data_IF_575832392574
#
_entry.id   IF_575832392574
#
_cell.length_a   1.000
_cell.length_b   1.000
_cell.length_c   1.000
_cell.angle_alpha   90.00
_cell.angle_beta   90.00
_cell.angle_gamma   90.00
#
_symmetry.space_group_name_H-M   'P 1'
#
loop_
_entity.id
_entity.type
_entity.pdbx_description
1 polymer ?
#
# COMPACT_ATOMS: atom_id res chain seq x y z
N UNK A 1 5.39 23.25 -42.57
CA UNK A 1 6.27 21.62 -42.72
C UNK A 1 6.99 21.68 -41.40
N UNK A 2 7.02 20.46 -40.41
CA UNK A 2 7.67 20.43 -39.43
C UNK A 2 9.54 20.57 -39.41
N UNK A 3 10.71 21.39 -39.20
CA UNK A 3 12.07 21.87 -39.94
C UNK A 3 12.02 20.12 -39.22
N UNK A 4 12.85 19.27 -40.26
CA UNK A 4 13.73 18.09 -40.40
C UNK A 4 14.54 18.34 -38.95
N UNK A 5 15.38 19.32 -38.58
CA UNK A 5 16.05 19.47 -37.57
C UNK A 5 15.16 19.55 -36.32
N UNK A 6 14.46 19.99 -36.03
CA UNK A 6 13.38 20.22 -35.13
C UNK A 6 13.19 18.70 -34.46
N UNK A 7 12.20 17.63 -36.16
CA UNK A 7 11.80 16.27 -35.56
C UNK A 7 13.04 15.29 -35.11
N UNK A 8 14.62 15.81 -35.41
CA UNK A 8 15.61 15.06 -35.09
C UNK A 8 16.03 15.76 -33.55
N UNK A 9 16.04 16.79 -33.22
CA UNK A 9 16.17 16.94 -31.70
C UNK A 9 15.35 16.27 -30.84
N UNK A 10 13.91 16.12 -31.66
CA UNK A 10 12.64 15.34 -30.55
C UNK A 10 13.04 14.34 -30.54
N UNK A 11 13.24 13.72 -31.63
CA UNK A 11 13.66 11.72 -31.40
C UNK A 11 15.12 11.77 -30.54
N UNK A 12 16.00 12.59 -30.44
CA UNK A 12 16.94 12.41 -29.48
C UNK A 12 16.82 12.84 -27.98
N UNK A 13 15.98 14.23 -27.55
CA UNK A 13 15.46 13.82 -26.48
C UNK A 13 14.64 12.28 -25.82
N UNK A 14 13.72 12.47 -26.85
CA UNK A 14 12.55 10.90 -26.78
C UNK A 14 13.67 9.42 -26.31
N UNK A 15 14.90 9.38 -27.27
CA UNK A 15 15.52 8.50 -26.74
C UNK A 15 16.36 8.55 -25.45
N UNK A 16 16.51 10.01 -25.23
CA UNK A 16 17.26 9.78 -23.74
C UNK A 16 16.20 9.57 -22.91
N UNK A 17 14.96 10.24 -22.66
CA UNK A 17 14.16 9.64 -21.77
C UNK A 17 13.98 8.16 -21.94
N UNK A 18 13.35 7.75 -23.01
CA UNK A 18 13.76 6.18 -23.35
C UNK A 18 14.66 5.47 -22.32
N UNK A 19 16.10 5.81 -22.44
CA UNK A 19 16.87 4.93 -21.58
C UNK A 19 16.65 5.52 -20.17
N UNK A 20 16.41 6.88 -19.77
CA UNK A 20 16.03 6.76 -18.72
C UNK A 20 14.98 5.95 -17.17
N UNK A 21 13.77 6.38 -18.27
CA UNK A 21 12.64 5.20 -17.77
C UNK A 21 13.20 4.09 -17.45
N UNK A 22 14.29 2.96 -18.43
CA UNK A 22 14.34 1.89 -18.70
C UNK A 22 15.59 1.65 -17.54
N UNK A 23 16.62 2.44 -16.83
CA UNK A 23 17.34 2.40 -15.72
C UNK A 23 16.48 2.40 -14.52
N UNK A 24 15.25 3.12 -14.13
CA UNK A 24 14.14 3.87 -13.61
C UNK A 24 13.25 2.12 -13.30
N UNK A 25 13.34 1.90 -14.37
CA UNK A 25 12.35 0.43 -14.31
C UNK A 25 13.24 -0.91 -13.98
N UNK A 26 14.52 -0.76 -13.86
CA UNK A 26 14.94 -1.69 -13.50
C UNK A 26 15.77 -1.48 -11.48
N UNK A 27 15.71 -0.15 -12.02
CA UNK A 27 16.04 0.23 -9.93
C UNK A 27 14.73 -0.60 -8.96
N UNK A 28 13.43 -0.03 -9.60
CA UNK A 28 12.36 -0.60 -9.29
C UNK A 28 12.32 -1.64 -8.95
N UNK A 29 12.21 -2.68 -10.16
CA UNK A 29 12.88 -4.14 -10.34
C UNK A 29 13.37 -4.66 -8.82
N UNK A 30 14.50 -4.05 -8.93
CA UNK A 30 15.54 -4.71 -7.75
C UNK A 30 14.78 -4.55 -6.26
N UNK A 31 14.32 -3.20 -6.46
CA UNK A 31 13.43 -3.17 -4.75
C UNK A 31 12.13 -3.61 -4.78
N UNK A 32 11.74 -3.63 -5.86
CA UNK A 32 10.61 -5.19 -5.61
C UNK A 32 10.62 -6.31 -5.38
N UNK A 33 11.48 -6.72 -6.05
CA UNK A 33 12.24 -8.14 -5.23
C UNK A 33 12.88 -8.31 -3.97
N UNK A 34 13.30 -7.07 -3.45
CA UNK A 34 14.08 -6.87 -1.71
C UNK A 34 13.13 -6.55 -1.35
N UNK A 35 11.75 -6.73 -1.39
CA UNK A 35 10.99 -6.19 -0.77
C UNK A 35 9.85 -7.67 -0.72
N UNK A 36 9.63 -8.62 -1.58
CA UNK A 36 8.85 -9.82 -2.08
C UNK A 36 9.77 -10.26 -0.75
N UNK A 37 10.66 -10.73 -1.17
CA UNK A 37 12.05 -11.16 0.00
C UNK A 37 11.56 -11.38 0.98
N UNK A 38 12.25 -10.08 1.64
CA UNK A 38 11.31 -9.65 3.03
C UNK A 38 9.76 -10.55 3.72
N UNK A 39 9.16 -9.81 2.31
CA UNK A 39 7.86 -10.35 2.84
C UNK A 39 7.59 -11.63 3.09
N UNK A 40 8.31 -12.75 2.19
CA UNK A 40 8.41 -14.30 2.25
C UNK A 40 8.67 -14.62 3.56
N UNK A 41 9.99 -13.70 4.27
CA UNK A 41 10.72 -14.68 5.37
C UNK A 41 9.76 -13.96 6.58
N UNK A 42 9.54 -12.77 6.32
CA UNK A 42 8.01 -12.64 7.51
C UNK A 42 6.84 -12.74 7.85
N UNK A 43 6.31 -14.04 6.43
CA UNK A 43 5.08 -15.01 6.42
C UNK A 43 4.99 -16.10 6.88
N UNK A 44 5.95 -17.08 7.64
CA UNK A 44 5.66 -17.90 8.15
C UNK A 44 5.51 -17.46 9.77
N UNK A 45 5.83 -16.28 10.21
CA UNK A 45 5.83 -15.49 11.34
C UNK A 45 4.56 -15.47 11.97
N UNK A 46 3.96 -14.34 10.72
CA UNK A 46 3.16 -14.14 10.54
C UNK A 46 1.81 -14.74 10.88
N UNK A 47 1.78 -16.15 10.71
CA UNK A 47 1.02 -17.19 10.33
C UNK A 47 0.89 -18.02 11.54
N UNK A 48 2.25 -18.25 12.20
CA UNK A 48 2.30 -18.36 13.37
C UNK A 48 1.87 -17.89 14.43
N UNK A 49 1.88 -16.63 14.58
CA UNK A 49 1.34 -15.87 14.80
C UNK A 49 0.09 -15.62 15.46
N UNK A 50 -0.40 -15.76 14.21
CA UNK A 50 -2.34 -16.05 13.91
C UNK A 50 -2.46 -17.52 14.08
N UNK A 51 -1.47 -18.72 14.36
CA UNK A 51 -2.28 -20.13 15.22
C UNK A 51 -2.53 -19.34 16.81
N UNK A 52 -1.12 -19.46 17.30
CA UNK A 52 -0.53 -19.37 18.62
C UNK A 52 -1.98 -17.81 18.85
N UNK A 53 -2.31 -16.93 18.60
CA UNK A 53 -3.46 -16.22 19.00
C UNK A 53 -5.07 -17.13 18.87
N UNK A 54 -5.03 -17.81 18.24
CA UNK A 54 -6.64 -18.30 18.05
C UNK A 54 -6.51 -19.42 18.90
N UNK A 55 -5.39 -20.09 19.49
CA UNK A 55 -5.00 -21.25 20.45
C UNK A 55 -5.54 -20.30 21.85
N UNK A 56 -4.94 -19.00 22.07
CA UNK A 56 -5.02 -18.55 23.41
C UNK A 56 -6.38 -17.67 23.43
N UNK A 57 -7.20 -17.74 22.37
CA UNK A 57 -8.41 -17.11 22.30
C UNK A 57 -9.54 -18.53 22.57
N UNK A 58 -9.23 -19.54 22.29
CA UNK A 58 -9.80 -20.61 22.51
C UNK A 58 -9.65 -21.58 24.22
N UNK A 59 -8.40 -20.69 24.37
CA UNK A 59 -8.27 -21.36 26.02
C UNK A 59 -8.85 -20.91 27.02
N UNK A 60 -9.79 -21.54 27.80
CA UNK A 60 -10.58 -20.79 29.13
C UNK A 60 -9.61 -20.56 29.91
N UNK A 61 -8.87 -19.65 30.00
CA UNK A 61 -8.69 -18.24 30.89
C UNK A 61 -9.24 -18.06 31.95
N UNK A 62 -9.16 -18.52 32.99
CA UNK A 62 -9.83 -17.69 33.94
C UNK A 62 -9.99 -15.95 34.24
N UNK A 63 -9.17 -15.74 33.69
CA UNK A 63 -8.30 -14.09 33.05
C UNK A 63 -9.24 -13.75 31.90
N UNK A 64 -10.20 -13.20 31.43
CA UNK A 64 -10.66 -12.70 30.22
C UNK A 64 -9.41 -11.34 29.81
N UNK A 65 -8.94 -11.48 28.97
CA UNK A 65 -8.25 -10.34 28.73
C UNK A 65 -8.93 -9.44 27.87
N UNK A 66 -8.72 -7.93 27.92
CA UNK A 66 -10.02 -7.24 27.45
C UNK A 66 -9.73 -6.94 26.00
N UNK A 67 -9.37 -7.60 25.37
CA UNK A 67 -9.47 -7.17 23.91
C UNK A 67 -10.06 -8.43 22.94
N UNK A 68 -10.23 -10.05 24.42
CA UNK A 68 -11.18 -10.83 23.52
C UNK A 68 -12.70 -10.67 23.92
N UNK A 69 -12.73 -9.28 24.93
CA UNK A 69 -14.39 -9.08 25.45
C UNK A 69 -15.16 -8.36 23.82
N UNK A 70 -16.10 -8.86 23.57
CA UNK A 70 -16.99 -8.42 22.32
C UNK A 70 -17.66 -7.39 22.91
N UNK A 71 -16.99 -6.01 22.54
CA UNK A 71 -17.82 -4.32 22.72
C UNK A 71 -17.98 -4.11 21.40
N UNK A 72 -19.25 -3.62 21.57
CA UNK A 72 -20.25 -2.63 20.66
C UNK A 72 -19.17 -1.52 19.76
N UNK A 73 -18.41 -1.79 18.28
CA UNK A 73 -17.59 -0.14 18.33
C UNK A 73 -18.63 0.96 17.89
N UNK A 74 -17.77 1.72 18.99
CA UNK A 74 -18.01 3.18 18.85
C UNK A 74 -17.39 4.26 18.02
N UNK A 75 -15.72 3.45 17.72
CA UNK A 75 -14.87 4.04 17.02
C UNK A 75 -14.22 3.25 16.22
N UNK A 76 -14.05 3.39 14.95
CA UNK A 76 -12.85 2.71 14.00
C UNK A 76 -12.03 3.70 13.59
N UNK A 77 -11.32 2.78 13.67
CA UNK A 77 -9.52 3.47 13.31
C UNK A 77 -9.21 2.50 11.98
N UNK A 78 -8.81 3.72 10.86
CA UNK A 78 -8.31 3.12 9.59
C UNK A 78 -6.59 3.75 9.62
N UNK A 79 -5.97 2.19 9.45
CA UNK A 79 -4.33 2.45 8.92
C UNK A 79 -4.42 2.76 7.43
N UNK A 80 -4.27 3.27 6.90
CA UNK A 80 -4.01 3.58 5.67
C UNK A 80 -2.14 3.56 4.86
N UNK A 81 -1.86 2.76 3.97
CA UNK A 81 -0.49 2.52 3.80
C UNK A 81 -0.59 2.73 2.53
N UNK A 82 0.30 3.50 1.56
CA UNK A 82 0.18 4.57 0.52
C UNK A 82 1.80 4.67 0.33
N UNK A 83 2.57 4.79 -0.68
CA UNK A 83 3.80 4.79 -1.10
C UNK A 83 4.29 6.36 -1.12
N UNK A 84 5.37 6.28 -0.45
CA UNK A 84 6.05 7.73 -0.25
C UNK A 84 6.60 8.08 -1.59
N UNK A 85 6.79 7.88 -3.07
CA UNK A 85 7.09 8.79 -3.97
C UNK A 85 5.88 8.81 -4.80
N UNK A 86 5.78 10.01 -5.78
CA UNK A 86 4.74 9.77 -7.23
C UNK A 86 5.59 8.81 -8.28
N UNK A 87 4.78 8.99 -8.92
CA UNK A 87 5.33 7.83 -10.56
C UNK A 87 4.06 7.22 -10.40
N UNK A 88 3.33 6.52 -9.59
CA UNK A 88 2.35 5.32 -9.14
C UNK A 88 1.02 5.68 -10.06
N UNK A 89 0.81 6.75 -10.69
CA UNK A 89 -0.63 7.36 -11.67
C UNK A 89 -1.32 7.20 -10.61
N UNK A 90 -2.73 7.16 -10.49
CA UNK A 90 -3.75 7.41 -9.69
C UNK A 90 -4.24 6.32 -8.60
N UNK A 91 -3.08 5.47 -7.89
CA UNK A 91 -2.90 4.79 -6.84
C UNK A 91 -3.31 5.73 -5.65
N UNK A 92 -2.43 6.54 -4.97
CA UNK A 92 -2.75 7.06 -3.78
C UNK A 92 -4.19 7.89 -3.38
N UNK A 93 -4.15 8.59 -5.05
CA UNK A 93 -5.39 9.49 -5.08
C UNK A 93 -6.73 9.00 -4.81
N UNK A 94 -6.54 7.43 -5.55
CA UNK A 94 -8.00 6.46 -5.51
C UNK A 94 -8.07 5.99 -4.29
N UNK A 95 -6.76 5.88 -3.67
CA UNK A 95 -6.86 5.38 -2.30
C UNK A 95 -7.78 6.37 -1.13
N UNK A 96 -6.82 7.45 -1.12
CA UNK A 96 -7.57 8.73 -0.30
C UNK A 96 -9.04 8.82 -0.73
N UNK A 97 -8.92 9.38 -1.98
CA UNK A 97 -10.84 9.35 -1.76
C UNK A 97 -11.55 8.31 -1.41
N UNK A 98 -11.25 7.11 -1.81
CA UNK A 98 -12.37 5.89 -0.31
C UNK A 98 -12.08 6.10 0.52
N UNK A 99 -11.25 6.30 0.81
CA UNK A 99 -10.72 6.32 2.58
C UNK A 99 -11.47 7.89 3.43
N UNK A 100 -11.52 8.92 2.18
CA UNK A 100 -12.50 10.10 2.78
C UNK A 100 -13.79 10.12 2.62
N UNK A 101 -14.36 9.30 1.26
CA UNK A 101 -15.28 8.75 1.25
C UNK A 101 -16.47 7.95 2.56
N UNK A 102 -15.30 7.04 3.29
CA UNK A 102 -15.74 6.42 4.15
C UNK A 102 -15.64 7.24 5.46
N UNK A 103 -14.84 7.84 5.49
CA UNK A 103 -14.93 9.04 6.81
C UNK A 103 -16.48 10.28 6.60
N UNK A 104 -16.48 10.48 5.68
CA UNK A 104 -17.56 11.47 5.15
C UNK A 104 -19.16 10.99 5.76
N UNK A 105 -19.29 9.69 4.84
CA UNK A 105 -20.30 9.00 5.17
C UNK A 105 -20.56 8.55 6.91
N UNK A 106 -19.38 8.34 7.31
CA UNK A 106 -19.95 8.01 8.93
C UNK A 106 -20.06 9.78 9.45
N UNK A 107 -19.62 10.56 8.88
CA UNK A 107 -20.17 12.08 9.91
C UNK A 107 -21.38 12.43 9.62
N UNK A 108 -22.62 11.96 8.64
CA UNK A 108 -23.49 12.35 8.20
C UNK A 108 -24.36 10.94 8.84
N UNK A 109 -24.11 9.97 9.98
CA UNK A 109 -25.04 8.98 10.54
C UNK A 109 -24.81 9.73 12.04
N UNK A 110 -24.66 10.79 12.13
CA UNK A 110 -24.47 11.25 13.66
C UNK A 110 -24.89 12.23 14.05
N UNK A 111 -25.81 13.34 13.26
CA UNK A 111 -26.70 14.32 13.17
C UNK A 111 -28.33 14.01 13.39
#
# INVERSE_FOLDING_TARGET
MANTKEVRKQIASIKSTQKITSAMEMVAASKMKKTQDTMLEGRPYSLKIKDVISHVALANSEYPHPFYEERAPKKACFIVVSSDKGLCGGLNINLFKHCLLYTSDAADDVA
#
